data_IF_999963091623
#
_entry.id   IF_999963091623
#
_cell.length_a   1.000
_cell.length_b   1.000
_cell.length_c   1.000
_cell.angle_alpha   90.00
_cell.angle_beta   90.00
_cell.angle_gamma   90.00
#
_symmetry.space_group_name_H-M   'P 1'
#
loop_
_entity.id
_entity.type
_entity.pdbx_description
1 polymer ?
#
# COMPACT_ATOMS: atom_id res chain seq x y z
N UNK A 1 -48.83 28.43 -9.24
CA UNK A 1 -47.29 28.53 -8.92
C UNK A 1 -47.61 28.18 -7.20
N UNK A 2 -47.92 26.68 -7.49
CA UNK A 2 -48.21 25.75 -6.03
C UNK A 2 -47.90 24.72 -6.14
N UNK A 3 -47.55 23.57 -7.53
CA UNK A 3 -46.81 22.38 -8.02
C UNK A 3 -44.97 22.50 -7.74
N UNK A 4 -44.47 23.54 -7.53
CA UNK A 4 -43.43 23.69 -7.31
C UNK A 4 -42.37 23.42 -6.24
N UNK A 5 -43.37 23.58 -5.20
CA UNK A 5 -42.99 23.78 -3.51
C UNK A 5 -43.41 22.09 -3.32
N UNK A 6 -43.66 21.10 -3.66
CA UNK A 6 -43.80 19.83 -2.75
C UNK A 6 -42.57 19.33 -3.42
N UNK A 7 -42.24 19.28 -4.94
CA UNK A 7 -41.54 18.33 -5.25
C UNK A 7 -39.54 18.75 -4.42
N UNK A 8 -39.41 20.38 -3.83
CA UNK A 8 -38.66 20.36 -3.50
C UNK A 8 -38.53 19.70 -1.41
N UNK A 9 -39.34 19.47 -1.15
CA UNK A 9 -39.78 19.03 -0.03
C UNK A 9 -39.25 17.35 0.05
N UNK A 10 -39.34 16.68 -0.99
CA UNK A 10 -39.37 15.51 -0.97
C UNK A 10 -37.82 14.84 -1.09
N UNK A 11 -37.20 15.95 -2.23
CA UNK A 11 -35.40 16.03 -2.35
C UNK A 11 -34.99 16.02 -1.45
N UNK A 12 -35.11 17.03 -0.38
CA UNK A 12 -34.66 17.15 0.72
C UNK A 12 -34.74 16.00 1.87
N UNK A 13 -35.67 15.52 2.11
CA UNK A 13 -35.85 14.30 3.12
C UNK A 13 -35.15 13.02 2.74
N UNK A 14 -34.41 12.46 1.33
CA UNK A 14 -33.78 11.67 1.28
C UNK A 14 -32.04 11.71 1.23
N UNK A 15 -31.84 13.42 1.28
CA UNK A 15 -30.29 13.91 1.42
C UNK A 15 -29.53 13.01 2.41
N UNK A 16 -30.22 13.19 3.80
CA UNK A 16 -29.77 12.61 4.62
C UNK A 16 -29.41 10.95 4.92
N UNK A 17 -30.18 10.39 4.40
CA UNK A 17 -30.04 8.68 4.41
C UNK A 17 -29.55 8.40 3.08
N UNK A 18 -29.29 9.00 2.40
CA UNK A 18 -28.15 9.03 1.22
C UNK A 18 -26.38 9.21 1.62
N UNK A 19 -26.56 10.26 2.41
CA UNK A 19 -24.98 10.42 3.05
C UNK A 19 -24.77 9.56 3.70
N UNK A 20 -25.44 9.21 4.62
CA UNK A 20 -24.87 8.11 5.61
C UNK A 20 -24.34 6.67 5.34
N UNK A 21 -25.02 6.80 4.23
CA UNK A 21 -24.67 4.89 2.94
C UNK A 21 -23.48 5.27 2.56
N UNK A 22 -23.62 6.08 2.10
CA UNK A 22 -21.88 6.52 1.20
C UNK A 22 -20.91 6.49 2.34
N UNK A 23 -20.79 7.58 3.88
CA UNK A 23 -19.75 7.52 4.57
C UNK A 23 -19.99 6.16 5.10
N UNK A 24 -20.43 5.04 5.33
CA UNK A 24 -20.29 3.99 5.89
C UNK A 24 -19.69 2.94 4.39
N UNK A 25 -19.68 3.35 3.20
CA UNK A 25 -19.32 2.60 2.57
C UNK A 25 -17.69 2.86 2.17
N UNK A 26 -17.23 4.25 2.34
CA UNK A 26 -15.97 4.89 2.35
C UNK A 26 -15.65 4.35 3.59
N UNK A 27 -15.88 4.28 4.76
CA UNK A 27 -14.89 3.56 5.58
C UNK A 27 -14.51 2.55 5.46
N UNK A 28 -15.25 1.33 5.39
CA UNK A 28 -15.21 0.39 5.25
C UNK A 28 -14.11 0.28 4.27
N UNK A 29 -13.99 0.43 2.91
CA UNK A 29 -12.95 0.56 1.75
C UNK A 29 -11.90 1.28 2.52
N UNK A 30 -11.74 2.27 3.41
CA UNK A 30 -10.26 3.39 4.21
C UNK A 30 -9.88 1.91 4.62
N UNK A 31 -10.71 1.00 5.53
CA UNK A 31 -10.22 -0.29 6.75
C UNK A 31 -9.67 -0.90 5.75
N UNK A 32 -10.19 -1.46 4.42
CA UNK A 32 -9.78 -2.57 3.59
C UNK A 32 -8.56 -2.07 3.04
N UNK A 33 -8.07 -1.00 3.03
CA UNK A 33 -6.87 -0.15 2.37
C UNK A 33 -5.86 -0.53 3.05
N UNK A 34 -6.22 0.13 4.26
CA UNK A 34 -5.44 -0.03 5.62
C UNK A 34 -4.71 -1.39 6.14
N UNK A 35 -5.72 -2.28 6.32
CA UNK A 35 -4.98 -3.42 6.64
C UNK A 35 -4.58 -4.67 5.39
N UNK A 36 -4.77 -3.89 4.35
CA UNK A 36 -4.34 -4.53 3.18
C UNK A 36 -2.69 -4.04 2.81
N UNK A 37 -2.70 -2.62 2.98
CA UNK A 37 -0.83 -2.42 2.81
C UNK A 37 -0.32 -2.75 4.44
N UNK A 38 -0.75 -2.77 5.61
CA UNK A 38 0.29 -3.50 6.50
C UNK A 38 -0.10 -4.78 6.67
N UNK A 39 -0.74 -5.46 5.43
CA UNK A 39 -0.07 -7.01 4.91
C UNK A 39 0.76 -6.92 4.21
N UNK A 40 1.09 -5.95 2.91
CA UNK A 40 2.19 -5.84 2.11
C UNK A 40 3.62 -5.83 2.94
N UNK A 41 3.24 -4.51 3.72
CA UNK A 41 4.32 -4.16 4.67
C UNK A 41 5.26 -5.53 5.33
N UNK A 42 4.01 -6.35 5.65
CA UNK A 42 4.20 -7.55 6.58
C UNK A 42 5.25 -8.66 5.75
N UNK A 43 4.88 -8.56 4.42
CA UNK A 43 5.07 -9.62 3.48
C UNK A 43 6.45 -9.16 2.93
N UNK A 44 6.55 -7.86 2.55
CA UNK A 44 7.88 -7.22 2.28
C UNK A 44 9.12 -7.48 3.08
N UNK A 45 9.21 -7.38 4.66
CA UNK A 45 9.93 -7.43 5.61
C UNK A 45 9.35 -9.16 5.92
N UNK A 46 8.59 -10.39 5.36
CA UNK A 46 9.29 -11.54 5.40
C UNK A 46 9.83 -12.11 4.54
N UNK A 47 9.88 -11.64 3.39
CA UNK A 47 10.53 -11.96 2.04
C UNK A 47 11.84 -11.77 2.21
N UNK A 48 12.62 -10.62 3.17
CA UNK A 48 14.08 -10.04 3.11
C UNK A 48 14.81 -11.07 3.25
N UNK A 49 14.46 -12.13 4.58
CA UNK A 49 15.53 -13.18 4.25
C UNK A 49 15.63 -14.35 3.58
N UNK A 50 14.28 -14.18 2.80
CA UNK A 50 14.23 -15.37 1.77
C UNK A 50 15.13 -15.18 0.18
N UNK A 51 14.95 -13.38 0.02
CA UNK A 51 15.46 -12.46 -1.41
C UNK A 51 16.99 -12.39 -1.01
N UNK A 52 17.30 -12.41 0.29
CA UNK A 52 19.04 -12.15 0.66
C UNK A 52 19.69 -13.44 0.33
N UNK A 53 18.69 -14.73 1.01
CA UNK A 53 19.43 -15.79 0.70
C UNK A 53 19.46 -16.50 -0.99
N UNK A 54 18.62 -15.92 -1.74
CA UNK A 54 18.86 -16.17 -3.17
C UNK A 54 19.69 -15.48 -3.97
N UNK A 55 20.02 -14.02 -3.62
CA UNK A 55 20.92 -13.28 -3.59
C UNK A 55 22.56 -13.94 -3.90
N UNK A 56 22.44 -15.07 -2.38
CA UNK A 56 24.07 -15.45 -2.10
C UNK A 56 24.14 -16.48 -3.15
N UNK A 57 22.77 -17.62 -3.21
CA UNK A 57 22.68 -18.52 -4.06
C UNK A 57 23.12 -18.07 -5.52
N UNK A 58 22.42 -16.99 -5.81
CA UNK A 58 22.83 -16.11 -7.27
C UNK A 58 24.67 -16.18 -7.68
N UNK A 59 25.20 -15.14 -6.82
CA UNK A 59 25.90 -14.95 -6.79
C UNK A 59 27.28 -15.70 -6.77
N UNK A 60 26.77 -17.41 -5.99
CA UNK A 60 27.72 -18.51 -6.19
C UNK A 60 28.06 -18.88 -7.06
N UNK A 61 26.40 -19.08 -7.98
CA UNK A 61 26.38 -19.74 -9.18
C UNK A 61 27.15 -18.95 -10.12
N UNK A 62 26.60 -17.32 -10.31
CA UNK A 62 28.18 -16.55 -11.01
C UNK A 62 29.35 -16.45 -11.12
N UNK A 63 29.71 -16.30 -9.99
CA UNK A 63 30.79 -15.49 -9.28
C UNK A 63 32.31 -17.05 -9.74
N UNK A 64 31.37 -18.36 -9.67
CA UNK A 64 32.33 -19.84 -9.17
C UNK A 64 33.22 -19.52 -8.43
N UNK A 65 34.34 -19.77 -8.23
CA UNK A 65 35.46 -19.55 -7.08
C UNK A 65 36.30 -18.55 -7.11
N UNK A 66 35.70 -17.48 -7.58
CA UNK A 66 36.27 -15.79 -7.60
C UNK A 66 35.55 -15.27 -5.76
N UNK A 67 36.64 -15.09 -5.28
CA UNK A 67 35.86 -15.09 -3.88
C UNK A 67 35.43 -13.33 -4.22
N UNK A 68 36.55 -12.72 -4.23
CA UNK A 68 36.40 -11.18 -4.59
C UNK A 68 35.25 -10.78 -5.38
N UNK A 69 34.90 -11.80 -6.34
CA UNK A 69 34.09 -11.44 -7.25
C UNK A 69 32.72 -11.51 -6.85
N UNK A 70 32.65 -12.97 -5.97
CA UNK A 70 31.31 -13.09 -5.11
C UNK A 70 31.02 -11.98 -4.07
N UNK A 71 32.28 -11.54 -3.39
CA UNK A 71 32.28 -10.56 -2.54
C UNK A 71 31.32 -9.61 -2.79
N UNK A 72 32.11 -8.97 -3.85
CA UNK A 72 31.32 -8.02 -4.55
C UNK A 72 29.92 -7.89 -4.81
N UNK A 73 29.69 -8.69 -5.43
CA UNK A 73 28.16 -9.26 -6.01
C UNK A 73 26.88 -9.92 -5.28
N UNK A 74 27.13 -9.81 -3.79
CA UNK A 74 26.85 -10.18 -2.67
C UNK A 74 26.78 -9.05 -1.85
N UNK A 75 27.34 -8.28 -1.97
CA UNK A 75 27.55 -6.84 -1.38
C UNK A 75 26.13 -5.82 -2.02
N UNK A 76 26.87 -5.82 -3.76
CA UNK A 76 26.09 -4.83 -4.34
C UNK A 76 24.66 -5.13 -4.50
N UNK A 77 24.03 -6.73 -4.65
CA UNK A 77 22.99 -6.88 -4.72
C UNK A 77 21.71 -6.51 -3.80
N UNK A 78 22.78 -7.29 -2.21
CA UNK A 78 22.05 -6.41 -1.13
C UNK A 78 22.03 -5.47 -1.06
N UNK A 79 22.58 -4.44 -1.30
CA UNK A 79 22.74 -3.49 -0.57
C UNK A 79 21.49 -2.88 -1.60
N UNK A 80 21.58 -2.93 -3.08
CA UNK A 80 20.27 -2.84 -4.07
C UNK A 80 19.08 -2.99 -3.53
N UNK A 81 19.16 -4.05 -3.49
CA UNK A 81 17.76 -4.89 -2.54
C UNK A 81 17.41 -3.74 -1.10
N UNK A 82 18.32 -3.74 -0.21
CA UNK A 82 17.85 -3.17 1.07
C UNK A 82 17.31 -1.91 0.72
N UNK A 83 18.24 -1.03 -0.23
CA UNK A 83 17.61 0.41 -0.48
C UNK A 83 16.31 0.49 -1.51
N UNK A 84 15.93 -0.63 -2.20
CA UNK A 84 14.77 -0.60 -2.60
C UNK A 84 13.81 -0.95 -1.91
N UNK A 85 13.67 -2.17 -1.11
CA UNK A 85 12.99 -2.24 0.17
C UNK A 85 12.21 -1.29 1.02
N UNK A 86 13.45 -0.64 1.60
CA UNK A 86 13.13 0.61 2.63
C UNK A 86 12.34 1.63 1.59
N UNK A 87 12.81 1.70 0.55
CA UNK A 87 11.68 2.83 0.06
C UNK A 87 10.81 2.77 -0.53
N UNK A 88 10.29 1.43 -0.52
CA UNK A 88 8.71 0.74 -0.68
C UNK A 88 8.14 0.88 0.49
N UNK A 89 8.80 0.09 1.65
CA UNK A 89 7.89 0.68 3.03
C UNK A 89 7.50 1.99 3.33
N UNK A 90 8.46 2.87 2.73
CA UNK A 90 8.29 4.15 3.32
C UNK A 90 6.93 4.70 2.28
N UNK A 91 7.07 4.49 0.88
CA UNK A 91 5.82 4.41 -0.15
C UNK A 91 4.76 4.07 0.02
N UNK A 92 4.62 3.05 0.89
CA UNK A 92 3.55 1.99 1.03
C UNK A 92 3.01 2.25 2.57
N UNK A 93 3.51 3.13 3.11
CA UNK A 93 3.20 3.66 4.63
C UNK A 93 1.32 3.58 4.55
N UNK A 94 0.71 2.83 5.29
CA UNK A 94 -0.72 2.03 5.09
C UNK A 94 -1.25 3.76 4.99
N UNK A 95 -1.23 4.65 5.66
CA UNK A 95 -1.86 5.84 6.05
C UNK A 95 -1.56 6.99 5.16
N UNK A 96 -0.86 7.40 4.53
CA UNK A 96 0.04 7.99 3.13
C UNK A 96 -0.25 7.35 2.35
N UNK A 97 -0.34 5.93 2.17
CA UNK A 97 -0.79 5.47 0.74
C UNK A 97 -2.14 5.28 0.27
N UNK A 98 -3.30 4.95 1.24
CA UNK A 98 -4.56 5.33 1.72
C UNK A 98 -5.13 6.49 0.98
N UNK A 99 -4.39 7.48 2.00
CA UNK A 99 -5.22 8.73 1.37
C UNK A 99 -4.72 9.04 -0.18
N UNK A 100 -3.40 9.07 -0.41
CA UNK A 100 -2.66 9.52 -1.69
C UNK A 100 -3.56 8.68 -2.81
N UNK A 101 -4.41 7.92 -3.11
CA UNK A 101 -5.17 7.01 -4.03
C UNK A 101 -6.78 7.51 -3.90
N UNK A 102 -6.97 8.52 -2.47
CA UNK A 102 -8.28 8.55 -2.54
C UNK A 102 -9.01 7.92 -2.01
N UNK A 103 -8.55 6.57 -1.46
CA UNK A 103 -9.43 5.58 -0.57
C UNK A 103 -9.92 6.06 0.85
N UNK A 104 -8.92 6.47 1.40
CA UNK A 104 -8.89 6.88 2.70
C UNK A 104 -9.43 8.44 2.51
N UNK A 105 -10.34 9.36 3.35
CA UNK A 105 -10.26 10.84 3.43
C UNK A 105 -8.89 11.02 3.77
N UNK A 106 -9.15 12.38 3.64
CA UNK A 106 -7.58 13.39 3.46
C UNK A 106 -7.53 13.65 5.13
N UNK A 107 -8.71 14.08 5.92
CA UNK A 107 -8.47 13.99 7.70
C UNK A 107 -9.36 13.21 8.23
N UNK A 108 -8.97 12.04 8.34
CA UNK A 108 -9.06 10.34 8.90
C UNK A 108 -8.25 10.52 10.22
#
# INVERSE_FOLDING_TARGET
MIISMEISMVLVSFLPFTISSITERSMKMCYLCLQGMVGVIHDLNDSKATILAKIDEKCSTLCGMDVELYRLCVTTLSEIYLKITAKMEKQFDPNSFCRKIHICPKYL
#
